data_IF_148159334785
#
_entry.id   IF_148159334785
#
_cell.length_a   1.000
_cell.length_b   1.000
_cell.length_c   1.000
_cell.angle_alpha   90.00
_cell.angle_beta   90.00
_cell.angle_gamma   90.00
#
_symmetry.space_group_name_H-M   'P 1'
#
loop_
_entity.id
_entity.type
_entity.pdbx_description
1 polymer ?
#
# COMPACT_ATOMS: atom_id res chain seq x y z
N UNK A 1 9.60 -1.55 0.01
CA UNK A 1 8.49 -1.40 0.39
C UNK A 1 7.77 -0.19 0.88
N UNK A 2 7.31 0.43 -0.52
CA UNK A 2 7.29 1.63 -0.58
C UNK A 2 6.41 2.33 0.36
N UNK A 3 5.31 1.80 0.71
CA UNK A 3 4.50 2.63 1.65
C UNK A 3 4.41 2.26 3.07
N UNK A 4 5.25 1.57 3.69
CA UNK A 4 6.26 1.11 4.79
C UNK A 4 7.14 1.98 4.95
N UNK A 5 8.59 2.35 3.86
CA UNK A 5 9.20 3.30 3.57
C UNK A 5 9.13 5.15 3.58
N UNK A 6 7.52 5.08 2.98
CA UNK A 6 7.00 6.37 3.39
C UNK A 6 6.17 6.48 4.51
N UNK A 7 6.07 5.63 5.69
CA UNK A 7 5.30 6.06 6.56
C UNK A 7 6.56 6.18 7.52
N UNK A 8 7.99 5.36 7.37
CA UNK A 8 9.00 6.00 8.00
C UNK A 8 9.76 6.87 8.17
N UNK A 9 9.48 7.59 6.42
CA UNK A 9 9.79 9.19 6.59
C UNK A 9 8.66 9.75 6.95
N UNK A 10 7.46 9.46 7.35
CA UNK A 10 7.01 10.15 8.19
C UNK A 10 7.10 10.25 9.49
N UNK A 11 8.16 9.40 10.16
CA UNK A 11 8.67 9.53 11.31
C UNK A 11 7.92 8.53 12.46
N UNK A 12 7.16 7.29 11.50
CA UNK A 12 6.43 6.09 12.26
C UNK A 12 7.43 5.46 12.09
N UNK A 13 6.87 4.34 12.81
CA UNK A 13 8.03 3.13 13.54
C UNK A 13 7.52 2.45 11.85
N UNK A 14 8.75 1.40 11.72
CA UNK A 14 8.34 0.79 10.41
C UNK A 14 7.18 -0.19 10.35
N UNK A 15 5.89 -0.16 10.01
CA UNK A 15 4.52 -0.57 9.95
C UNK A 15 5.56 -2.39 9.70
N UNK A 16 5.98 -2.38 8.56
CA UNK A 16 6.20 -3.75 7.68
C UNK A 16 7.40 -4.62 8.10
N UNK A 17 8.05 -4.18 9.38
CA UNK A 17 9.36 -4.75 9.72
C UNK A 17 9.08 -6.32 10.16
N UNK A 18 7.85 -6.63 10.19
CA UNK A 18 7.66 -8.24 9.83
C UNK A 18 7.46 -8.46 8.17
N UNK A 19 7.54 -7.91 7.64
CA UNK A 19 7.92 -8.28 5.97
C UNK A 19 8.73 -8.08 5.48
N UNK A 20 9.80 -7.59 6.09
CA UNK A 20 11.28 -7.02 5.77
C UNK A 20 12.07 -8.21 5.47
N UNK A 21 12.61 -8.82 3.76
CA UNK A 21 13.18 -9.73 3.79
C UNK A 21 12.95 -10.88 3.60
N UNK A 22 11.04 -11.24 4.15
CA UNK A 22 10.19 -12.22 3.71
C UNK A 22 10.11 -12.36 2.17
N UNK A 23 10.38 -11.91 1.01
CA UNK A 23 10.29 -11.60 -0.34
C UNK A 23 11.66 -11.07 -0.66
N UNK A 24 12.08 -11.88 -1.73
CA UNK A 24 13.38 -10.75 -2.00
C UNK A 24 12.56 -10.71 -3.68
N UNK A 25 11.60 -11.24 -4.04
CA UNK A 25 10.73 -11.64 -5.72
C UNK A 25 9.33 -11.19 -5.56
N UNK A 26 9.34 -10.85 -6.65
CA UNK A 26 7.81 -10.73 -6.72
C UNK A 26 6.67 -11.99 -6.73
N UNK A 27 7.12 -12.97 -7.05
CA UNK A 27 6.74 -14.21 -6.39
C UNK A 27 6.34 -14.49 -5.22
N UNK A 28 7.43 -14.34 -4.36
CA UNK A 28 7.44 -14.11 -3.02
C UNK A 28 6.19 -12.85 -2.33
N UNK A 29 6.28 -11.49 -3.12
CA UNK A 29 5.06 -10.72 -2.63
C UNK A 29 3.93 -11.49 -3.25
N UNK A 30 3.80 -11.74 -4.26
CA UNK A 30 2.72 -12.78 -4.63
C UNK A 30 1.78 -13.40 -3.49
N UNK A 31 2.63 -14.67 -2.81
CA UNK A 31 2.34 -15.24 -2.68
C UNK A 31 1.80 -14.56 -0.90
N UNK A 32 2.62 -13.89 -0.44
CA UNK A 32 2.21 -12.76 0.74
C UNK A 32 0.54 -12.31 0.53
N UNK A 33 0.40 -11.60 -0.83
CA UNK A 33 -0.87 -11.08 -0.91
C UNK A 33 -2.12 -12.03 -1.26
N UNK A 34 -1.51 -13.40 -1.69
CA UNK A 34 -2.41 -14.38 -1.65
C UNK A 34 -2.64 -15.13 -0.37
N UNK A 35 -1.81 -15.20 0.29
CA UNK A 35 -2.23 -16.02 1.87
C UNK A 35 -3.23 -14.83 2.46
N UNK A 36 -2.69 -13.69 2.66
CA UNK A 36 -3.81 -12.59 3.20
C UNK A 36 -5.21 -12.84 2.28
N UNK A 37 -5.26 -13.06 1.56
CA UNK A 37 -6.75 -12.80 0.48
C UNK A 37 -6.47 -11.19 -0.13
N UNK A 38 -5.66 -10.76 -0.77
CA UNK A 38 -5.46 -9.61 -1.04
C UNK A 38 -4.73 -8.56 -0.67
N UNK A 39 -4.16 -7.32 -1.23
CA UNK A 39 -3.18 -6.08 -0.50
C UNK A 39 -3.93 -5.24 0.35
N UNK A 40 -5.10 -5.34 0.72
CA UNK A 40 -6.15 -4.49 1.51
C UNK A 40 -5.84 -4.82 2.55
N UNK A 41 -5.82 -6.49 3.05
CA UNK A 41 -5.50 -7.20 4.30
C UNK A 41 -4.19 -6.66 4.81
N UNK A 42 -3.25 -7.01 3.69
CA UNK A 42 -1.90 -7.36 3.84
C UNK A 42 -1.74 -5.48 4.82
N UNK A 43 -2.03 -4.64 3.91
CA UNK A 43 -1.68 -3.00 4.38
C UNK A 43 -2.36 -2.07 5.08
N UNK A 44 -4.07 -2.65 5.42
CA UNK A 44 -4.48 -2.74 6.84
C UNK A 44 -3.61 -3.14 8.31
N UNK A 45 -2.85 -4.34 8.01
CA UNK A 45 -1.98 -4.82 9.06
C UNK A 45 -0.99 -4.14 9.62
N UNK A 46 -0.40 -2.88 8.61
CA UNK A 46 0.49 -2.71 8.47
C UNK A 46 -0.15 -1.22 8.73
N UNK A 47 -0.62 -0.66 8.53
CA UNK A 47 -1.66 0.73 8.83
C UNK A 47 -1.89 0.46 10.72
N UNK A 48 -2.27 -0.68 10.97
CA UNK A 48 -2.94 -0.77 12.59
C UNK A 48 -1.59 -0.82 13.49
N UNK A 49 -0.52 -0.40 12.94
CA UNK A 49 0.48 -0.45 13.77
C UNK A 49 1.17 1.38 13.85
N UNK A 50 0.86 2.09 13.14
CA UNK A 50 0.79 3.45 12.77
C UNK A 50 0.11 4.42 12.88
N UNK A 51 -0.71 4.27 13.59
CA UNK A 51 -2.75 4.77 14.29
C UNK A 51 -2.93 5.46 13.18
N UNK A 52 -2.82 4.87 11.71
CA UNK A 52 -3.43 5.30 10.46
C UNK A 52 -4.93 5.09 10.50
N UNK A 53 -5.24 6.04 10.01
CA UNK A 53 -6.96 5.98 10.44
C UNK A 53 -7.67 6.22 8.67
N UNK A 54 -8.94 4.86 8.75
CA UNK A 54 -9.68 4.72 7.27
C UNK A 54 -10.06 6.28 6.79
N UNK A 55 -10.03 6.18 5.60
CA UNK A 55 -10.44 7.82 4.72
C UNK A 55 -11.12 7.10 3.69
N UNK A 56 -12.60 7.74 3.88
CA UNK A 56 -13.16 8.21 2.09
C UNK A 56 -12.57 9.09 1.15
N UNK A 57 -12.02 10.18 1.68
CA UNK A 57 -11.56 11.64 1.04
C UNK A 57 -10.01 11.56 1.18
N UNK A 58 -9.29 10.61 0.93
CA UNK A 58 -7.72 10.84 0.49
C UNK A 58 -6.99 11.60 -0.32
N UNK A 59 -6.06 12.70 0.81
CA UNK A 59 -5.51 13.96 0.65
C UNK A 59 -3.77 13.63 0.71
N UNK A 60 -3.24 14.63 0.51
CA UNK A 60 -1.53 14.30 -0.35
C UNK A 60 -0.92 13.67 0.97
N UNK A 61 -0.54 12.66 1.02
CA UNK A 61 0.81 11.71 2.18
C UNK A 61 -0.05 10.89 2.57
N UNK A 62 -1.81 10.41 2.15
CA UNK A 62 -2.13 9.71 2.80
C UNK A 62 -1.71 8.24 1.96
N UNK A 63 -1.90 6.65 2.40
CA UNK A 63 -2.00 5.69 0.95
C UNK A 63 -3.13 5.33 1.41
N UNK A 64 -2.82 3.76 0.40
CA UNK A 64 -4.40 3.18 -0.03
C UNK A 64 -3.70 1.88 -1.20
N UNK A 65 -5.14 1.17 -1.31
CA UNK A 65 -4.91 -0.13 -2.08
C UNK A 65 -5.52 0.33 -3.29
N UNK A 66 -5.34 0.39 -4.22
CA UNK A 66 -5.82 0.68 -5.65
C UNK A 66 -5.65 -0.48 -6.77
N UNK A 67 -7.11 -0.86 -7.35
CA UNK A 67 -7.23 -1.66 -8.52
C UNK A 67 -8.49 -2.85 -8.75
N UNK A 68 -8.10 -4.13 -8.66
CA UNK A 68 -9.48 -4.92 -9.00
C UNK A 68 -9.93 -5.25 -7.41
N UNK A 69 -11.37 -5.04 -7.35
CA UNK A 69 -11.56 -5.83 -6.47
C UNK A 69 -12.09 -7.42 -6.16
N UNK A 70 -11.67 -7.58 -7.80
CA UNK A 70 -11.71 -9.31 -7.62
C UNK A 70 -10.61 -10.35 -8.10
N UNK A 71 -9.62 -9.16 -8.56
CA UNK A 71 -8.28 -10.03 -8.76
C UNK A 71 -7.50 -9.16 -8.12
N UNK A 72 -6.49 -10.06 -6.81
CA UNK A 72 -5.79 -9.85 -5.70
C UNK A 72 -4.54 -9.62 -6.77
N UNK A 73 -3.94 -10.38 -7.64
CA UNK A 73 -2.89 -9.83 -8.71
C UNK A 73 -2.43 -8.38 -9.60
N UNK A 74 -3.91 -7.42 -9.23
CA UNK A 74 -4.43 -6.17 -9.97
C UNK A 74 -4.35 -5.43 -8.79
N UNK A 75 -3.77 -5.49 -7.60
CA UNK A 75 -4.05 -4.62 -6.60
C UNK A 75 -2.59 -4.04 -6.17
N UNK A 76 -2.71 -2.54 -5.75
CA UNK A 76 -1.42 -2.07 -6.13
C UNK A 76 -1.25 -0.93 -4.41
N UNK A 77 -0.49 -1.47 -3.47
CA UNK A 77 -0.10 -0.04 -2.94
C UNK A 77 0.36 1.24 -3.51
N UNK A 78 -0.35 2.28 -2.60
CA UNK A 78 -0.47 3.57 -3.77
C UNK A 78 -0.16 4.87 -2.44
N UNK A 79 0.31 5.97 -2.80
CA UNK A 79 0.57 6.86 -2.17
C UNK A 79 -0.54 8.42 -2.96
N UNK A 80 -1.35 8.94 -2.32
CA UNK A 80 -1.74 9.98 -2.87
C UNK A 80 -0.66 10.91 -2.75
N UNK A 81 -0.92 11.77 -4.04
CA UNK A 81 0.23 13.66 -4.14
C UNK A 81 -1.21 14.50 -3.99
N UNK A 82 -2.43 14.63 -4.06
CA UNK A 82 -2.95 15.43 -3.82
C UNK A 82 -4.42 15.81 -5.21
N UNK A 83 -3.63 14.90 -6.33
CA UNK A 83 -4.25 14.95 -7.56
C UNK A 83 -4.85 13.68 -7.89
N UNK A 84 -3.90 12.60 -7.40
CA UNK A 84 -4.39 11.11 -7.26
C UNK A 84 -3.37 10.00 -6.66
N UNK A 85 -3.35 9.18 -6.86
CA UNK A 85 -2.63 8.03 -6.40
C UNK A 85 -1.49 7.48 -7.27
N UNK A 86 -0.08 7.43 -6.55
CA UNK A 86 1.06 7.28 -7.51
C UNK A 86 1.48 5.96 -6.83
N UNK A 87 1.76 4.84 -7.48
CA UNK A 87 2.26 3.61 -7.46
C UNK A 87 2.97 3.14 -8.03
N UNK A 88 4.23 2.46 -7.12
CA UNK A 88 5.97 2.24 -7.54
C UNK A 88 5.71 1.66 -8.81
N UNK A 89 6.20 1.69 -10.23
CA UNK A 89 6.81 1.19 -11.19
C UNK A 89 8.05 0.40 -10.89
N UNK A 90 9.07 -0.22 -11.87
CA UNK A 90 10.20 -0.53 -11.90
C UNK A 90 10.97 1.05 -12.39
N UNK A 91 10.30 1.74 -12.79
CA UNK A 91 11.00 2.88 -13.40
C UNK A 91 11.18 3.93 -12.70
N UNK A 92 10.01 3.91 -11.37
CA UNK A 92 9.67 5.30 -10.83
C UNK A 92 8.14 5.20 -10.23
N UNK A 93 7.97 6.27 -9.58
CA UNK A 93 6.46 6.63 -9.79
C UNK A 93 5.52 6.94 -10.84
N UNK A 94 4.61 5.89 -10.94
CA UNK A 94 3.55 6.07 -11.87
C UNK A 94 2.25 6.63 -11.53
N UNK A 95 1.19 7.88 -11.76
CA UNK A 95 0.19 8.46 -11.52
C UNK A 95 -0.67 7.39 -12.06
N UNK A 96 -1.42 6.53 -11.30
CA UNK A 96 -2.46 5.26 -11.78
C UNK A 96 -4.10 5.71 -11.32
N UNK A 97 -4.95 5.83 -12.59
CA UNK A 97 -6.74 5.48 -11.93
C UNK A 97 -7.06 4.09 -12.31
N UNK A 98 -7.18 4.03 -11.00
CA UNK A 98 -7.64 2.59 -10.70
C UNK A 98 -9.32 3.01 -9.51
N UNK A 99 -9.72 1.95 -9.23
CA UNK A 99 -10.77 1.96 -8.20
C UNK A 99 -10.02 2.18 -6.97
N UNK A 100 -10.31 2.71 -6.04
CA UNK A 100 -9.89 2.87 -4.42
C UNK A 100 -10.49 1.26 -3.78
N UNK A 101 -9.90 0.54 -3.35
CA UNK A 101 -10.45 -0.35 -2.65
C UNK A 101 -10.05 -0.25 -1.40
N UNK A 102 -9.43 0.41 -0.80
CA UNK A 102 -9.61 0.92 0.85
C UNK A 102 -7.92 2.56 0.83
N UNK A 103 -8.15 2.91 1.69
CA UNK A 103 -6.91 4.59 2.14
C UNK A 103 -7.45 4.66 3.50
N UNK A 104 -5.86 5.41 3.68
CA UNK A 104 -5.99 5.17 5.33
C UNK A 104 -4.87 6.70 5.27
N UNK A 105 -5.01 7.36 6.29
CA UNK A 105 -4.91 8.72 6.62
C UNK A 105 -3.50 8.41 7.12
N UNK A 106 -2.35 8.68 7.39
CA UNK A 106 -0.90 8.35 8.06
C UNK A 106 -0.26 10.00 8.42
#
# INVERSE_FOLDING_TARGET
MVLADWAVWLGHEDPAAHLRGMYDTDEGFRAIIATAGGAVPVVQRCVSTTQGKPTTAPTRGDIGVIGSPTNIHRQFGAIHDGEGWLVRMHGGFGRMTAKTLAAWKI
#
